data_IF_012675444322
#
_entry.id   IF_012675444322
#
_cell.length_a   1.000
_cell.length_b   1.000
_cell.length_c   1.000
_cell.angle_alpha   90.00
_cell.angle_beta   90.00
_cell.angle_gamma   90.00
#
_symmetry.space_group_name_H-M   'P 1'
#
loop_
_entity.id
_entity.type
_entity.pdbx_description
1 polymer ?
#
# COMPACT_ATOMS: atom_id res chain seq x y z
N UNK A 1 13.10 -12.22 29.91
CA UNK A 1 12.22 -10.90 29.08
C UNK A 1 11.57 -11.40 28.05
N UNK A 2 11.66 -11.82 27.31
CA UNK A 2 10.88 -12.80 25.87
C UNK A 2 9.46 -13.60 26.50
N UNK A 3 9.36 -14.30 27.62
CA UNK A 3 7.82 -14.26 27.81
C UNK A 3 7.13 -13.52 28.57
N UNK A 4 7.35 -12.44 29.30
CA UNK A 4 6.91 -11.48 30.19
C UNK A 4 5.95 -10.44 28.54
N UNK A 5 6.92 -10.56 27.49
CA UNK A 5 7.10 -9.60 26.07
C UNK A 5 5.33 -10.66 25.50
N UNK A 6 5.50 -11.70 25.18
CA UNK A 6 4.60 -12.65 24.69
C UNK A 6 3.00 -12.41 25.35
N UNK A 7 3.13 -12.38 26.78
CA UNK A 7 2.03 -12.42 28.02
C UNK A 7 1.26 -11.43 27.74
N UNK A 8 1.93 -9.78 27.45
CA UNK A 8 1.43 -8.64 27.26
C UNK A 8 0.86 -8.09 25.95
N UNK A 9 1.39 -8.95 25.05
CA UNK A 9 0.67 -9.08 23.47
C UNK A 9 -0.54 -9.87 23.47
N UNK A 10 -0.62 -10.69 24.22
CA UNK A 10 -1.70 -11.88 24.14
C UNK A 10 -2.59 -11.22 24.78
N UNK A 11 -2.43 -10.30 26.45
CA UNK A 11 -3.73 -10.03 27.08
C UNK A 11 -4.18 -8.74 26.32
N UNK A 12 -3.37 -8.04 25.75
CA UNK A 12 -3.70 -6.64 24.89
C UNK A 12 -4.65 -7.37 23.29
N UNK A 13 -3.96 -8.82 22.68
CA UNK A 13 -4.98 -9.21 21.63
C UNK A 13 -6.23 -9.58 21.79
N UNK A 14 -6.72 -10.04 23.03
CA UNK A 14 -7.97 -10.60 23.21
C UNK A 14 -8.62 -9.39 23.33
N UNK A 15 -8.83 -8.18 22.86
CA UNK A 15 -9.64 -7.12 23.13
C UNK A 15 -9.90 -6.53 22.01
N UNK A 16 -9.75 -6.86 20.56
CA UNK A 16 -10.11 -5.94 19.31
C UNK A 16 -11.05 -6.76 19.28
N UNK A 17 -12.59 -6.28 18.33
CA UNK A 17 -13.67 -6.38 17.15
C UNK A 17 -12.98 -5.90 16.22
N UNK A 18 -13.26 -6.41 14.95
CA UNK A 18 -13.50 -6.36 13.71
C UNK A 18 -14.18 -4.53 13.33
N UNK A 19 -13.92 -3.81 12.89
CA UNK A 19 -14.02 -2.59 13.09
C UNK A 19 -14.51 -2.45 11.69
N UNK A 20 -13.68 -2.50 11.06
CA UNK A 20 -14.75 -2.15 9.52
C UNK A 20 -14.95 -3.26 8.79
N UNK A 21 -16.53 -3.32 8.62
CA UNK A 21 -17.73 -3.62 7.97
C UNK A 21 -17.49 -3.27 6.73
N UNK A 22 -17.39 -4.09 5.53
CA UNK A 22 -17.65 -3.90 4.24
C UNK A 22 -19.08 -4.64 4.12
N UNK A 23 -19.80 -4.37 2.72
CA UNK A 23 -20.39 -5.05 2.15
C UNK A 23 -20.24 -6.28 1.39
N UNK A 24 -19.18 -6.92 1.25
CA UNK A 24 -18.74 -8.15 0.23
C UNK A 24 -18.86 -9.63 0.99
N UNK A 25 -18.47 -10.20 0.99
CA UNK A 25 -18.38 -11.69 1.15
C UNK A 25 -16.93 -12.23 1.21
N UNK A 26 -16.05 -11.68 2.33
CA UNK A 26 -14.76 -11.53 2.62
C UNK A 26 -14.09 -13.47 2.54
N UNK A 27 -15.14 -13.99 3.05
CA UNK A 27 -14.36 -15.49 3.54
C UNK A 27 -14.68 -16.30 2.50
N UNK A 28 -15.90 -16.12 1.38
CA UNK A 28 -15.91 -16.59 0.10
C UNK A 28 -14.83 -16.27 -1.17
N UNK A 29 -14.35 -14.81 -1.01
CA UNK A 29 -13.75 -14.24 -1.76
C UNK A 29 -11.83 -15.25 -1.23
N UNK A 30 -11.63 -14.89 -0.35
CA UNK A 30 -10.82 -15.49 0.03
C UNK A 30 -10.34 -16.92 -0.05
N UNK A 31 -11.60 -17.68 0.01
CA UNK A 31 -11.09 -18.55 -0.37
C UNK A 31 -10.97 -19.09 -1.56
N UNK A 32 -11.80 -18.44 -2.61
CA UNK A 32 -11.66 -18.53 -4.04
C UNK A 32 -10.25 -18.19 -4.70
N UNK A 33 -9.74 -16.95 -4.07
CA UNK A 33 -8.70 -16.18 -3.79
C UNK A 33 -6.83 -17.25 -4.33
N UNK A 34 -7.30 -18.17 -2.72
CA UNK A 34 -6.21 -19.21 -2.65
C UNK A 34 -6.57 -20.64 -3.77
N UNK A 35 -7.38 -20.96 -3.82
CA UNK A 35 -7.79 -21.98 -4.98
C UNK A 35 -7.37 -21.25 -6.46
N UNK A 36 -7.14 -19.94 -6.85
CA UNK A 36 -6.86 -19.50 -8.34
C UNK A 36 -4.74 -19.70 -8.06
N UNK A 37 -4.26 -18.90 -6.67
CA UNK A 37 -3.05 -18.70 -6.48
C UNK A 37 -2.55 -20.58 -6.53
N UNK A 38 -3.16 -21.12 -6.55
CA UNK A 38 -3.16 -22.88 -6.15
C UNK A 38 -2.15 -23.44 -7.55
N UNK A 39 -3.73 -23.24 -8.33
CA UNK A 39 -4.06 -23.53 -9.68
C UNK A 39 -3.11 -22.67 -10.68
N UNK A 40 -3.08 -21.64 -10.61
CA UNK A 40 -2.56 -20.94 -11.78
C UNK A 40 -0.68 -20.32 -11.81
N UNK A 41 -0.49 -20.08 -10.26
CA UNK A 41 0.45 -19.81 -9.74
C UNK A 41 1.57 -20.75 -8.59
N UNK A 42 1.17 -21.80 -8.83
CA UNK A 42 1.81 -22.77 -8.01
C UNK A 42 3.31 -22.85 -8.47
N UNK A 43 3.60 -22.18 -9.98
CA UNK A 43 5.50 -22.23 -10.39
C UNK A 43 6.04 -21.14 -9.83
N UNK A 44 5.25 -19.57 -9.65
CA UNK A 44 6.22 -18.69 -9.09
C UNK A 44 6.94 -18.93 -7.73
N UNK A 45 7.91 -19.24 -7.81
CA UNK A 45 9.00 -19.24 -6.73
C UNK A 45 8.68 -18.38 -5.57
N UNK A 46 7.31 -18.37 -4.73
CA UNK A 46 7.52 -17.93 -3.51
C UNK A 46 8.49 -18.77 -2.32
N UNK A 47 9.51 -19.03 -2.75
CA UNK A 47 10.58 -19.05 -1.27
C UNK A 47 10.33 -18.39 0.11
N UNK A 48 10.02 -17.52 -0.33
CA UNK A 48 9.04 -16.69 0.80
C UNK A 48 8.34 -17.04 1.62
N UNK A 49 8.05 -17.67 2.51
CA UNK A 49 6.48 -17.62 2.80
C UNK A 49 5.74 -16.58 3.32
N UNK A 50 6.50 -15.67 3.29
CA UNK A 50 5.14 -14.47 3.89
C UNK A 50 4.86 -14.14 2.56
N UNK A 51 5.58 -13.91 1.61
CA UNK A 51 4.77 -13.73 0.26
C UNK A 51 3.64 -14.31 -0.59
N UNK A 52 3.60 -16.08 -0.10
CA UNK A 52 2.81 -16.64 -0.11
C UNK A 52 1.23 -16.59 0.37
N UNK A 53 1.49 -15.88 1.50
CA UNK A 53 0.04 -15.29 2.50
C UNK A 53 0.00 -14.28 2.00
N UNK A 54 0.28 -13.10 1.21
CA UNK A 54 -0.29 -12.09 1.10
C UNK A 54 -0.72 -11.85 -0.89
N UNK A 55 -0.61 -12.98 -1.44
CA UNK A 55 -0.84 -13.25 -3.11
C UNK A 55 -2.08 -13.63 -3.34
N UNK A 56 -3.44 -13.71 -1.67
CA UNK A 56 -4.45 -14.10 -1.74
C UNK A 56 -5.60 -12.82 -2.07
N UNK A 57 -4.52 -11.38 -1.65
CA UNK A 57 -5.43 -10.75 -1.29
C UNK A 57 -4.88 -9.85 -3.25
N UNK A 58 -4.09 -10.38 -3.72
CA UNK A 58 -3.78 -10.08 -4.90
C UNK A 58 -5.06 -10.32 -5.82
N UNK A 59 -5.29 -11.53 -5.86
CA UNK A 59 -6.34 -12.32 -6.49
C UNK A 59 -7.40 -11.48 -6.53
N UNK A 60 -7.80 -11.03 -5.46
CA UNK A 60 -9.05 -11.00 -4.35
C UNK A 60 -8.87 -9.27 -5.54
N UNK A 61 -8.16 -8.31 -4.99
CA UNK A 61 -8.48 -7.37 -5.85
C UNK A 61 -8.32 -7.32 -7.29
N UNK A 62 -7.67 -8.43 -8.49
CA UNK A 62 -7.67 -8.21 -9.78
C UNK A 62 -9.59 -9.25 -10.24
N UNK A 63 -9.83 -10.18 -9.48
CA UNK A 63 -11.08 -10.23 -9.44
C UNK A 63 -12.19 -9.35 -9.08
N UNK A 64 -11.62 -7.96 -8.58
CA UNK A 64 -12.83 -7.36 -7.78
C UNK A 64 -13.03 -5.97 -9.28
N UNK A 65 -11.42 -5.83 -9.42
CA UNK A 65 -11.42 -5.00 -10.62
C UNK A 65 -11.79 -6.02 -11.74
N UNK A 66 -12.15 -6.53 -12.33
CA UNK A 66 -12.57 -8.28 -13.23
C UNK A 66 -14.31 -7.73 -13.19
N UNK A 67 -14.45 -7.66 -12.09
CA UNK A 67 -16.56 -7.99 -11.62
C UNK A 67 -16.52 -6.25 -11.70
N UNK A 68 -15.89 -5.42 -11.22
CA UNK A 68 -15.94 -4.24 -11.75
C UNK A 68 -16.27 -3.43 -13.26
N UNK A 69 -15.49 -3.94 -13.80
CA UNK A 69 -15.48 -3.81 -15.42
C UNK A 69 -14.17 -2.78 -15.64
N UNK A 70 -12.98 -2.72 -15.05
CA UNK A 70 -11.80 -1.90 -15.05
C UNK A 70 -11.25 -1.84 -16.26
N UNK A 71 -10.89 -1.29 -16.98
CA UNK A 71 -10.24 -0.79 -18.47
C UNK A 71 -8.70 -0.93 -18.06
N UNK A 72 -8.81 0.35 -17.41
CA UNK A 72 -7.32 0.83 -16.86
C UNK A 72 -6.98 0.52 -15.95
N UNK A 73 -5.62 0.35 -15.74
CA UNK A 73 -5.26 0.12 -14.16
C UNK A 73 -3.98 0.54 -13.86
N UNK A 74 -3.68 1.52 -13.45
CA UNK A 74 -1.79 1.85 -12.78
C UNK A 74 -1.72 0.76 -11.49
N UNK A 75 -0.57 -0.06 -11.50
CA UNK A 75 0.09 -0.48 -10.57
C UNK A 75 1.33 0.76 -9.86
N UNK A 76 1.42 0.70 -8.43
CA UNK A 76 2.54 1.22 -7.98
C UNK A 76 3.42 0.14 -7.16
N UNK A 77 4.51 -0.31 -7.56
CA UNK A 77 4.85 -0.93 -6.87
C UNK A 77 5.05 -2.10 -8.00
N UNK A 78 5.80 -2.78 -8.07
CA UNK A 78 6.20 -4.84 -8.27
C UNK A 78 6.26 -5.31 -7.78
N UNK A 79 5.82 -6.93 -8.45
CA UNK A 79 6.17 -8.31 -7.73
C UNK A 79 5.09 -8.76 -8.20
N UNK A 80 4.70 -9.63 -7.00
CA UNK A 80 3.96 -11.13 -7.68
C UNK A 80 2.64 -10.56 -8.17
N UNK A 81 1.93 -9.51 -7.78
CA UNK A 81 0.90 -8.73 -8.26
C UNK A 81 0.84 -8.56 -9.39
N UNK A 82 1.86 -8.44 -9.91
CA UNK A 82 2.32 -7.67 -11.88
C UNK A 82 1.83 -8.94 -12.46
N UNK A 83 2.08 -9.98 -11.72
CA UNK A 83 1.82 -11.53 -12.91
C UNK A 83 -0.11 -11.76 -12.70
N UNK A 84 -0.29 -11.68 -11.51
CA UNK A 84 -1.35 -11.57 -11.80
C UNK A 84 -2.32 -10.20 -12.43
N UNK A 85 -2.00 -9.20 -12.71
CA UNK A 85 -2.66 -8.09 -13.43
C UNK A 85 -2.32 -8.65 -14.77
N UNK A 86 -0.92 -9.33 -15.07
CA UNK A 86 -0.90 -9.57 -16.59
C UNK A 86 -1.80 -10.56 -16.88
N UNK A 87 -1.66 -11.37 -16.38
CA UNK A 87 -2.94 -12.89 -16.73
C UNK A 87 -4.47 -11.74 -17.14
N UNK A 88 -4.76 -10.72 -15.97
CA UNK A 88 -6.10 -10.03 -15.88
C UNK A 88 -6.30 -9.49 -17.24
N UNK A 89 -5.05 -8.77 -17.72
CA UNK A 89 -4.93 -7.75 -18.82
C UNK A 89 -5.33 -8.48 -20.31
N UNK A 90 -4.54 -9.94 -20.20
CA UNK A 90 -4.92 -10.91 -21.49
C UNK A 90 -6.14 -11.60 -21.54
N UNK A 91 -6.81 -11.90 -20.40
CA UNK A 91 -8.13 -11.99 -20.27
C UNK A 91 -9.06 -11.07 -20.44
N UNK A 92 -9.04 -9.79 -20.38
CA UNK A 92 -10.20 -9.13 -20.48
C UNK A 92 -9.95 -7.80 -21.61
N UNK A 93 -8.72 -7.25 -21.76
CA UNK A 93 -7.65 -6.67 -22.77
C UNK A 93 -7.71 -5.48 -22.07
N UNK A 94 -7.98 -5.18 -20.77
CA UNK A 94 -7.49 -4.17 -20.14
C UNK A 94 -5.97 -3.59 -20.28
N UNK A 95 -5.74 -2.05 -20.44
CA UNK A 95 -4.44 -1.79 -20.24
C UNK A 95 -3.84 -1.83 -18.77
N UNK A 96 -3.12 -2.57 -18.45
CA UNK A 96 -2.41 -2.32 -17.46
C UNK A 96 -0.83 -1.64 -17.33
N UNK A 97 -0.81 -0.43 -16.65
CA UNK A 97 0.51 0.13 -16.56
C UNK A 97 1.26 -0.30 -14.51
N UNK A 98 2.33 -0.80 -14.68
CA UNK A 98 3.11 -0.70 -13.54
C UNK A 98 3.98 -0.17 -13.68
N UNK A 99 4.31 0.26 -11.99
CA UNK A 99 5.43 1.50 -11.86
C UNK A 99 6.27 0.96 -11.18
N UNK A 100 7.88 0.70 -11.25
CA UNK A 100 8.80 0.55 -9.76
C UNK A 100 9.75 0.79 -10.37
N UNK A 101 10.77 1.61 -9.04
CA UNK A 101 12.01 1.64 -9.54
C UNK A 101 12.96 0.80 -9.97
N UNK A 102 12.72 -0.58 -9.93
CA UNK A 102 13.55 -1.87 -10.44
C UNK A 102 12.70 -2.99 -10.63
N UNK A 103 12.42 -3.15 -11.72
CA UNK A 103 11.91 -4.81 -12.32
C UNK A 103 12.49 -5.54 -11.96
N UNK A 104 14.40 -5.99 -11.88
CA UNK A 104 15.03 -6.98 -11.06
C UNK A 104 13.97 -7.74 -10.38
N UNK A 105 13.37 -7.30 -8.89
CA UNK A 105 13.21 -8.46 -8.02
C UNK A 105 11.56 -9.26 -8.76
N UNK A 106 10.58 -8.27 -9.68
CA UNK A 106 9.80 -9.22 -10.45
C UNK A 106 10.09 -10.11 -11.42
N UNK A 107 11.54 -9.70 -12.59
CA UNK A 107 11.69 -10.63 -13.58
C UNK A 107 12.73 -12.09 -12.73
N UNK A 108 12.86 -11.87 -11.24
CA UNK A 108 13.62 -12.56 -10.64
C UNK A 108 12.37 -13.79 -10.18
N UNK A 109 11.24 -13.50 -9.75
CA UNK A 109 10.10 -14.50 -9.81
C UNK A 109 9.66 -14.87 -10.99
N UNK A 110 9.56 -14.02 -11.84
CA UNK A 110 8.80 -14.96 -13.09
C UNK A 110 9.87 -15.56 -13.98
N UNK A 111 10.76 -15.29 -13.99
CA UNK A 111 11.94 -16.18 -14.90
C UNK A 111 11.47 -17.69 -15.23
N UNK A 112 11.58 -17.60 -16.21
CA UNK A 112 11.13 -19.13 -16.72
C UNK A 112 10.21 -19.86 -16.60
N UNK A 113 8.97 -19.15 -15.99
CA UNK A 113 7.71 -19.30 -15.67
C UNK A 113 6.80 -18.81 -17.07
N UNK A 114 5.54 -19.14 -17.44
CA UNK A 114 4.72 -19.10 -18.19
C UNK A 114 4.89 -17.00 -18.20
N UNK A 115 4.48 -16.73 -17.09
CA UNK A 115 4.39 -15.06 -16.77
C UNK A 115 5.33 -14.39 -17.26
N UNK A 116 6.21 -14.55 -17.44
CA UNK A 116 7.43 -13.75 -18.27
C UNK A 116 6.70 -13.22 -19.73
N UNK A 117 6.33 -14.19 -20.39
CA UNK A 117 5.88 -13.80 -21.79
C UNK A 117 4.49 -12.64 -21.37
N UNK A 118 3.85 -13.42 -20.69
CA UNK A 118 2.69 -12.66 -20.00
C UNK A 118 2.56 -11.23 -19.42
N UNK A 119 3.56 -11.07 -18.88
CA UNK A 119 3.67 -9.50 -18.33
C UNK A 119 4.35 -8.93 -19.34
N UNK A 120 5.79 -9.54 -20.08
CA UNK A 120 6.05 -8.47 -21.08
C UNK A 120 4.90 -8.38 -22.54
N UNK A 121 4.24 -9.03 -22.97
CA UNK A 121 3.19 -8.95 -23.52
C UNK A 121 1.68 -7.81 -23.11
N UNK A 122 1.41 -7.96 -21.74
CA UNK A 122 0.38 -7.20 -21.31
C UNK A 122 0.14 -6.42 -20.45
N UNK A 123 1.89 -6.10 -20.07
CA UNK A 123 1.84 -5.19 -19.25
C UNK A 123 3.14 -3.94 -19.63
N UNK A 124 2.24 -2.88 -19.33
CA UNK A 124 3.60 -1.62 -19.45
C UNK A 124 4.17 -1.47 -18.36
N UNK A 125 5.85 -1.75 -18.45
CA UNK A 125 6.65 -1.42 -17.47
C UNK A 125 7.42 -0.63 -17.29
N UNK A 126 7.12 0.17 -16.57
CA UNK A 126 7.47 2.00 -16.45
C UNK A 126 8.92 1.95 -15.05
N UNK A 127 9.81 1.65 -15.85
CA UNK A 127 11.20 2.45 -14.47
C UNK A 127 11.68 3.20 -14.03
N UNK A 128 11.35 3.56 -12.49
CA UNK A 128 11.60 4.44 -12.15
C UNK A 128 11.01 4.61 -10.69
N UNK A 129 11.42 5.91 -10.11
CA UNK A 129 10.89 5.87 -8.63
C UNK A 129 9.42 7.17 -9.09
N UNK A 130 8.81 6.67 -8.53
CA UNK A 130 7.14 7.49 -8.41
C UNK A 130 7.31 8.86 -7.93
N UNK A 131 8.03 9.59 -7.52
CA UNK A 131 8.64 10.76 -6.47
C UNK A 131 9.51 11.06 -6.78
N UNK A 132 9.88 12.29 -7.04
CA UNK A 132 11.45 12.73 -6.57
C UNK A 132 11.74 12.94 -5.51
N UNK A 133 13.40 13.07 -5.11
CA UNK A 133 13.76 13.79 -4.03
C UNK A 133 13.48 14.89 -3.19
N UNK A 134 13.32 15.91 -3.84
CA UNK A 134 12.88 16.86 -3.61
C UNK A 134 11.56 17.25 -3.09
N UNK A 135 10.77 16.36 -3.77
CA UNK A 135 9.15 16.02 -3.00
C UNK A 135 9.25 15.18 -1.64
N UNK A 136 10.11 14.26 -1.56
CA UNK A 136 10.26 13.38 -0.18
C UNK A 136 10.83 14.88 0.95
N UNK A 137 11.67 14.94 0.27
CA UNK A 137 12.82 16.33 1.35
C UNK A 137 11.72 17.78 1.84
N UNK A 138 10.67 18.04 0.74
CA UNK A 138 9.75 19.01 1.47
C UNK A 138 8.83 18.30 2.29
N UNK A 139 8.12 17.44 1.80
CA UNK A 139 7.09 16.79 2.10
C UNK A 139 7.15 16.52 4.12
N UNK A 140 8.58 15.70 4.26
CA UNK A 140 8.62 15.07 5.71
C UNK A 140 9.79 16.31 6.61
N UNK A 141 9.88 17.65 5.57
CA UNK A 141 10.72 18.66 6.29
C UNK A 141 10.43 19.73 6.90
N UNK A 142 8.88 19.82 6.10
CA UNK A 142 7.91 20.95 6.45
C UNK A 142 7.19 20.62 8.37
N UNK A 143 6.49 22.09 8.55
CA UNK A 143 5.79 21.47 9.64
C UNK A 143 4.29 20.99 8.93
N UNK A 144 4.19 19.49 9.27
CA UNK A 144 3.39 19.01 8.43
C UNK A 144 1.64 19.32 8.04
N UNK A 145 1.58 19.39 7.05
CA UNK A 145 -0.02 20.41 6.93
C UNK A 145 -1.06 19.78 7.87
N UNK A 146 -2.13 21.02 7.98
CA UNK A 146 -3.48 20.69 9.07
C UNK A 146 -4.54 19.87 7.74
N UNK A 147 -4.23 20.11 6.30
CA UNK A 147 -4.56 19.69 5.26
C UNK A 147 -4.33 18.28 4.85
N UNK A 148 -4.50 17.23 4.52
CA UNK A 148 -3.82 16.27 3.70
C UNK A 148 -4.67 15.69 2.59
N UNK A 149 -4.22 15.39 1.10
CA UNK A 149 -5.13 14.84 0.25
C UNK A 149 -6.55 15.56 0.06
N UNK A 150 -6.91 16.48 0.74
CA UNK A 150 -7.85 17.81 0.42
C UNK A 150 -8.96 17.27 1.97
N UNK A 151 -8.12 16.89 2.89
CA UNK A 151 -9.35 16.38 3.76
C UNK A 151 -8.80 17.28 5.15
N UNK A 152 -8.98 17.92 6.18
CA UNK A 152 -8.92 18.18 7.13
C UNK A 152 -8.13 16.90 7.79
N UNK A 153 -6.46 17.14 8.59
CA UNK A 153 -6.16 15.94 9.80
C UNK A 153 -7.12 15.74 10.86
N UNK A 154 -7.87 16.53 11.59
CA UNK A 154 -9.02 16.70 12.30
C UNK A 154 -9.67 15.62 12.33
N UNK A 155 -10.08 15.67 10.87
CA UNK A 155 -11.35 14.76 10.65
C UNK A 155 -11.12 13.42 10.26
N UNK A 156 -9.90 12.81 9.77
CA UNK A 156 -9.39 11.32 9.90
C UNK A 156 -9.04 11.21 10.95
N UNK A 157 -8.34 12.13 12.04
CA UNK A 157 -7.63 11.33 13.22
C UNK A 157 -8.96 10.52 14.22
N UNK A 158 -9.78 10.31 13.82
CA UNK A 158 -10.96 9.54 14.58
C UNK A 158 -10.96 8.07 13.70
N UNK A 159 -10.49 7.92 12.52
CA UNK A 159 -9.99 7.07 11.72
C UNK A 159 -8.61 6.05 11.30
N UNK A 160 -7.92 7.22 12.24
CA UNK A 160 -5.66 6.53 12.01
C UNK A 160 -6.20 4.97 12.86
N UNK A 161 -6.57 5.23 14.22
CA UNK A 161 -6.16 4.33 14.69
C UNK A 161 -7.42 2.61 14.59
N UNK A 162 -8.36 2.93 13.47
CA UNK A 162 -8.93 1.62 12.39
C UNK A 162 -7.87 0.65 11.96
N UNK A 163 -6.65 1.27 11.58
CA UNK A 163 -6.01 0.81 10.86
C UNK A 163 -4.47 0.03 12.00
N UNK A 164 -4.39 0.84 13.24
CA UNK A 164 -3.36 -0.11 14.02
C UNK A 164 -4.14 -1.56 14.06
N UNK A 165 -3.15 -2.63 13.74
CA UNK A 165 -3.16 -3.73 14.15
C UNK A 165 -1.97 -4.39 14.62
N UNK A 166 -2.55 -5.03 16.46
CA UNK A 166 -1.47 -5.82 16.76
C UNK A 166 -1.11 -7.22 16.28
N UNK A 167 -1.54 -7.23 14.99
CA UNK A 167 -0.98 -8.50 14.28
C UNK A 167 0.78 -8.50 13.60
N UNK A 168 1.39 -7.70 14.31
CA UNK A 168 2.89 -7.46 13.88
C UNK A 168 3.54 -8.50 14.45
N UNK A 169 4.89 -8.25 14.18
CA UNK A 169 5.77 -9.19 14.67
C UNK A 169 5.97 -8.03 16.71
N UNK A 170 6.37 -9.12 17.24
CA UNK A 170 6.99 -8.62 18.63
C UNK A 170 7.57 -7.52 18.90
N UNK A 171 8.78 -7.84 17.92
CA UNK A 171 10.11 -6.43 17.66
C UNK A 171 9.50 -5.71 16.77
N UNK A 172 8.55 -5.48 16.04
CA UNK A 172 7.80 -4.48 15.80
C UNK A 172 7.71 -3.42 16.55
N UNK A 173 6.66 -4.19 17.36
CA UNK A 173 5.51 -3.56 18.08
C UNK A 173 6.78 -2.81 19.10
N UNK A 174 7.49 -3.62 20.14
CA UNK A 174 8.58 -3.19 21.02
C UNK A 174 9.18 -1.81 20.35
N UNK A 175 9.80 -1.83 18.96
CA UNK A 175 10.68 -0.49 18.62
C UNK A 175 9.79 0.84 18.67
N UNK A 176 8.42 0.18 18.29
CA UNK A 176 7.65 1.22 18.12
C UNK A 176 6.99 2.24 19.37
N UNK A 177 7.27 0.80 20.99
CA UNK A 177 6.93 1.23 21.54
C UNK A 177 8.09 2.37 22.57
N UNK A 178 8.87 1.68 22.43
CA UNK A 178 10.39 2.35 22.43
C UNK A 178 10.69 4.34 21.81
N UNK A 179 9.98 4.33 20.82
CA UNK A 179 9.85 5.86 20.27
C UNK A 179 9.05 6.83 20.74
N UNK A 180 7.70 5.51 21.16
CA UNK A 180 6.79 6.28 21.38
C UNK A 180 6.83 6.68 23.14
N UNK A 181 7.93 5.99 23.79
CA UNK A 181 8.10 5.99 25.65
C UNK A 181 7.71 5.60 26.20
N UNK A 182 5.97 4.88 25.53
CA UNK A 182 5.65 3.61 26.53
C UNK A 182 4.83 2.69 25.72
N UNK A 183 4.24 2.01 25.90
CA UNK A 183 3.36 0.84 25.58
C UNK A 183 2.13 0.82 25.28
N UNK A 184 1.56 1.93 25.65
CA UNK A 184 0.16 1.90 25.64
C UNK A 184 -0.52 2.99 24.35
N UNK A 185 0.36 3.11 23.38
CA UNK A 185 0.73 4.34 22.83
C UNK A 185 -0.35 3.89 21.82
N UNK A 186 -1.23 4.85 20.47
CA UNK A 186 -2.21 4.73 19.30
C UNK A 186 -0.90 5.23 18.17
N UNK A 187 -1.64 4.97 17.34
CA UNK A 187 -1.54 5.57 16.02
C UNK A 187 -1.55 7.03 16.24
N UNK A 188 -2.64 7.26 16.73
CA UNK A 188 -2.87 8.89 16.97
C UNK A 188 -1.63 9.60 17.46
N UNK A 189 -1.72 9.32 18.76
CA UNK A 189 -0.42 9.35 19.67
C UNK A 189 1.13 9.66 19.08
N UNK A 190 1.74 8.90 17.74
CA UNK A 190 2.27 8.93 17.07
C UNK A 190 2.54 9.67 15.51
N UNK A 191 1.62 9.37 15.39
CA UNK A 191 1.23 10.46 13.91
C UNK A 191 0.68 11.57 13.85
N UNK A 192 0.54 12.00 14.72
CA UNK A 192 0.13 13.71 15.11
C UNK A 192 0.57 14.34 16.00
N UNK A 193 0.39 16.15 15.90
CA UNK A 193 0.67 16.73 17.05
C UNK A 193 -0.50 17.64 16.96
N UNK A 194 -0.79 18.31 17.53
CA UNK A 194 -1.99 20.09 17.63
C UNK A 194 -2.34 19.66 16.48
N UNK A 195 -3.36 18.64 16.11
CA UNK A 195 -4.13 18.42 14.78
C UNK A 195 -3.70 18.22 13.59
N UNK A 196 -2.50 18.62 13.18
CA UNK A 196 -1.39 18.09 11.99
C UNK A 196 -0.89 16.92 12.29
N UNK A 197 -0.33 16.25 11.12
CA UNK A 197 0.51 14.59 10.64
C UNK A 197 1.52 15.10 11.95
N UNK A 198 2.29 14.24 12.31
CA UNK A 198 3.92 14.07 12.89
C UNK A 198 4.05 12.54 11.85
N UNK A 199 5.65 12.65 11.54
CA UNK A 199 6.26 11.97 11.02
C UNK A 199 8.07 11.91 11.63
N UNK A 200 8.15 11.50 13.13
CA UNK A 200 8.85 11.16 13.87
C UNK A 200 10.24 11.02 13.07
N UNK A 201 11.45 11.37 13.19
CA UNK A 201 12.55 11.30 12.56
C UNK A 201 12.85 9.29 12.67
N UNK A 202 13.16 9.35 14.42
CA UNK A 202 13.20 7.56 14.22
C UNK A 202 11.69 6.89 13.92
N UNK A 203 11.13 7.45 13.55
CA UNK A 203 9.76 6.51 12.53
C UNK A 203 9.90 6.56 11.29
N UNK A 204 10.24 7.47 10.65
CA UNK A 204 11.22 7.71 9.27
C UNK A 204 12.37 6.60 8.92
N UNK A 205 13.29 6.33 9.75
CA UNK A 205 14.30 5.57 10.08
C UNK A 205 14.05 3.90 10.34
N UNK A 206 12.46 3.82 10.76
CA UNK A 206 12.33 2.25 11.21
C UNK A 206 11.89 2.10 10.00
N UNK A 207 11.29 3.00 8.85
CA UNK A 207 10.58 2.34 7.80
C UNK A 207 11.35 2.84 6.73
N UNK A 208 12.43 3.12 6.69
CA UNK A 208 13.26 3.09 5.28
C UNK A 208 13.77 2.09 4.68
N UNK A 209 14.42 2.39 3.74
CA UNK A 209 14.36 0.39 3.13
C UNK A 209 16.29 0.58 3.09
N UNK A 210 16.78 1.78 3.73
CA UNK A 210 18.46 1.73 3.63
C UNK A 210 18.86 1.78 5.43
N UNK A 211 17.88 1.38 6.26
CA UNK A 211 18.28 1.48 8.08
C UNK A 211 17.78 2.88 8.83
N UNK A 212 18.02 4.16 7.32
CA UNK A 212 17.90 5.07 8.07
C UNK A 212 17.41 6.30 6.70
N UNK A 213 16.73 7.46 6.97
CA UNK A 213 15.88 8.20 5.85
C UNK A 213 16.56 9.24 5.24
N UNK A 214 18.43 8.95 5.47
CA UNK A 214 18.98 9.66 4.44
C UNK A 214 19.08 8.66 3.66
N UNK A 215 19.38 7.69 3.62
CA UNK A 215 19.73 6.36 2.29
C UNK A 215 18.68 6.47 1.18
N UNK A 216 16.98 6.15 1.86
CA UNK A 216 16.18 7.01 1.35
C UNK A 216 16.46 8.29 0.51
N UNK A 217 17.02 9.02 0.72
CA UNK A 217 16.91 10.59 0.33
C UNK A 217 18.12 10.16 -1.02
N UNK A 218 19.38 9.31 -0.42
CA UNK A 218 20.56 9.34 -1.36
C UNK A 218 20.01 8.22 -2.86
N UNK A 219 18.86 7.22 -2.10
CA UNK A 219 18.43 6.32 -3.51
C UNK A 219 17.57 7.55 -4.23
N UNK A 220 16.72 8.11 -3.91
CA UNK A 220 16.22 8.94 -4.80
C UNK A 220 17.19 9.93 -5.62
N UNK A 221 17.75 10.75 -4.53
CA UNK A 221 18.60 11.26 -5.66
C UNK A 221 19.56 10.86 -6.61
N UNK A 222 20.34 9.60 -6.42
CA UNK A 222 20.89 8.74 -7.56
C UNK A 222 19.75 8.57 -9.00
N UNK A 223 18.64 7.91 -8.60
CA UNK A 223 17.65 7.76 -9.63
C UNK A 223 17.19 9.10 -10.10
N UNK A 224 17.10 10.64 -9.73
CA UNK A 224 16.22 12.18 -10.20
C UNK A 224 17.72 12.17 -11.10
N UNK A 225 19.14 11.79 -10.60
CA UNK A 225 20.52 12.09 -11.37
C UNK A 225 20.19 11.02 -13.01
N UNK A 226 19.50 10.18 -13.00
CA UNK A 226 19.59 9.12 -14.05
C UNK A 226 18.00 9.62 -14.62
N UNK A 227 17.54 10.92 -14.40
CA UNK A 227 16.30 11.26 -15.22
C UNK A 227 15.14 9.67 -14.71
N UNK A 228 15.30 9.31 -13.77
CA UNK A 228 14.51 8.41 -13.15
C UNK A 228 13.53 8.56 -12.00
N UNK A 229 13.16 9.96 -11.45
CA UNK A 229 12.59 10.27 -10.46
C UNK A 229 11.61 10.54 -10.91
N UNK A 230 10.08 10.62 -10.06
CA UNK A 230 8.83 11.46 -10.21
C UNK A 230 7.79 10.98 -11.77
N UNK A 231 8.46 9.95 -11.83
CA UNK A 231 7.55 9.41 -12.71
C UNK A 231 5.67 9.37 -13.22
N UNK A 232 5.36 9.81 -11.90
CA UNK A 232 3.84 10.13 -11.88
C UNK A 232 3.40 11.04 -12.63
N UNK A 233 4.70 11.96 -12.31
CA UNK A 233 4.21 13.40 -13.14
C UNK A 233 4.22 13.32 -14.31
N UNK A 234 4.81 12.46 -15.03
CA UNK A 234 4.81 12.57 -16.34
C UNK A 234 3.60 12.04 -16.80
N UNK A 235 3.29 10.64 -16.43
CA UNK A 235 1.60 9.91 -16.58
C UNK A 235 0.71 11.23 -15.91
N UNK A 236 0.74 12.09 -15.21
CA UNK A 236 -0.28 13.02 -14.97
C UNK A 236 -0.23 13.77 -15.94
N UNK A 237 0.88 14.10 -16.54
CA UNK A 237 0.97 15.79 -17.41
C UNK A 237 0.06 15.11 -18.71
N UNK A 238 0.14 13.29 -19.12
CA UNK A 238 -0.43 13.38 -20.34
C UNK A 238 -1.94 12.77 -20.51
N UNK A 239 -2.52 13.67 -19.19
CA UNK A 239 -3.74 13.67 -18.58
C UNK A 239 -4.56 12.26 -18.91
N UNK A 240 -3.98 11.49 -18.39
CA UNK A 240 -4.22 10.20 -18.06
C UNK A 240 -5.20 9.74 -16.66
N UNK A 241 -6.37 9.46 -16.93
CA UNK A 241 -6.93 8.91 -15.75
C UNK A 241 -7.60 7.30 -15.72
N UNK A 242 -7.59 6.92 -13.84
CA UNK A 242 -7.63 5.30 -14.22
C UNK A 242 -8.75 4.63 -13.92
N UNK A 243 -8.94 3.88 -14.51
CA UNK A 243 -10.66 2.98 -13.71
C UNK A 243 -9.99 2.66 -12.20
N UNK A 244 -9.10 2.00 -11.81
CA UNK A 244 -8.20 1.29 -10.27
C UNK A 244 -7.00 1.78 -10.43
N UNK A 245 -6.64 2.15 -9.00
CA UNK A 245 -5.43 2.88 -9.23
C UNK A 245 -4.87 1.36 -7.32
N UNK A 246 -4.20 0.73 -7.71
CA UNK A 246 -3.15 0.19 -6.56
C UNK A 246 -2.10 0.32 -5.90
N UNK A 247 -1.93 0.87 -5.16
CA UNK A 247 -0.89 1.61 -3.96
C UNK A 247 -0.26 0.13 -3.12
N UNK A 248 0.99 -0.31 -3.99
CA UNK A 248 1.70 -0.89 -3.11
C UNK A 248 3.37 -0.59 -3.01
N UNK A 249 3.21 0.81 -3.04
CA UNK A 249 4.92 1.65 -2.76
C UNK A 249 5.28 0.87 -2.03
N UNK A 250 7.03 1.67 -1.77
CA UNK A 250 7.74 2.36 -0.58
C UNK A 250 7.01 2.47 0.86
N UNK A 251 7.36 2.57 1.89
CA UNK A 251 6.88 2.35 3.06
C UNK A 251 6.74 4.19 2.64
N UNK A 252 7.63 4.68 2.53
CA UNK A 252 7.14 6.60 2.57
C UNK A 252 7.09 7.10 1.25
N UNK A 253 6.89 6.76 0.29
CA UNK A 253 6.62 7.26 -0.82
C UNK A 253 4.77 7.25 -0.95
N UNK A 254 4.05 6.57 -0.51
CA UNK A 254 2.74 6.17 -0.49
C UNK A 254 2.11 7.14 -0.27
N UNK A 255 2.55 7.73 1.12
CA UNK A 255 1.57 9.13 1.31
C UNK A 255 1.43 10.32 0.10
N UNK A 256 2.53 10.31 -0.29
CA UNK A 256 2.98 11.55 -1.09
C UNK A 256 1.92 10.86 -2.92
N UNK A 257 2.44 9.86 -2.74
CA UNK A 257 1.71 9.60 -4.00
C UNK A 257 -0.07 10.07 -4.47
N UNK A 258 -0.56 9.32 -2.99
CA UNK A 258 -1.69 9.48 -2.85
C UNK A 258 -2.66 10.90 -3.06
N UNK A 259 -1.96 11.57 -2.71
CA UNK A 259 -1.84 13.43 -2.60
C UNK A 259 -1.70 13.67 -4.71
N UNK A 260 -0.83 12.84 -5.10
CA UNK A 260 -0.75 13.35 -6.71
C UNK A 260 -1.94 12.51 -7.42
N UNK A 261 -2.15 11.46 -6.78
CA UNK A 261 -3.15 10.23 -7.93
C UNK A 261 -4.58 10.35 -7.75
N UNK A 262 -4.77 10.36 -6.49
CA UNK A 262 -6.21 10.60 -6.27
C UNK A 262 -7.56 10.98 -7.28
N UNK A 263 -6.78 11.77 -7.70
CA UNK A 263 -7.71 13.12 -8.62
C UNK A 263 -7.62 12.08 -10.07
N UNK A 264 -6.90 11.60 -10.49
CA UNK A 264 -6.67 10.59 -11.66
C UNK A 264 -7.13 9.35 -11.62
N UNK A 265 -7.83 9.18 -10.29
CA UNK A 265 -9.29 8.29 -10.62
C UNK A 265 -10.30 8.28 -11.26
N UNK A 266 -10.97 7.46 -11.98
CA UNK A 266 -12.17 8.10 -12.45
C UNK A 266 -13.29 7.85 -11.53
N UNK A 267 -14.43 8.75 -11.87
CA UNK A 267 -15.53 8.64 -10.91
C UNK A 267 -16.00 7.62 -11.14
N UNK A 268 -16.63 6.96 -10.03
CA UNK A 268 -16.73 5.53 -10.22
C UNK A 268 -15.53 4.49 -10.25
N UNK A 269 -14.51 5.09 -10.47
CA UNK A 269 -13.39 4.33 -10.14
C UNK A 269 -12.69 3.79 -9.06
N UNK A 270 -11.87 3.42 -8.90
CA UNK A 270 -11.45 2.51 -7.39
C UNK A 270 -9.82 3.06 -6.78
N UNK A 271 -9.39 3.07 -5.28
CA UNK A 271 -8.22 3.23 -5.30
C UNK A 271 -8.21 1.75 -4.59
N UNK A 272 -7.20 0.65 -4.62
CA UNK A 272 -6.37 -0.33 -3.74
C UNK A 272 -5.26 -0.14 -2.91
N UNK A 273 -5.61 -0.09 -1.60
CA UNK A 273 -4.24 0.04 -0.75
C UNK A 273 -4.05 -1.37 -0.07
N UNK A 274 -2.48 -1.97 -0.03
CA UNK A 274 -1.88 -3.15 0.22
C UNK A 274 -1.17 -2.24 1.60
N UNK A 275 -1.13 -3.09 2.70
CA UNK A 275 0.21 -2.83 3.51
C UNK A 275 -0.49 -2.22 4.68
N UNK A 276 -2.09 -1.73 4.92
CA UNK A 276 -2.80 -0.59 5.10
C UNK A 276 -2.57 -0.67 6.73
N UNK A 277 -2.39 -1.38 7.92
CA UNK A 277 -2.27 -1.71 9.17
C UNK A 277 -0.58 -1.53 9.56
N UNK A 278 -0.50 -0.56 10.71
CA UNK A 278 0.42 -0.01 11.43
C UNK A 278 0.76 -0.92 12.92
N UNK A 279 1.77 -1.60 13.40
CA UNK A 279 3.04 -0.75 12.80
C UNK A 279 3.76 -1.78 11.79
N UNK A 280 2.92 -2.67 11.37
CA UNK A 280 3.44 -3.43 10.23
C UNK A 280 3.87 -2.89 9.03
N UNK A 281 3.53 -1.97 8.53
CA UNK A 281 3.62 -0.75 7.74
C UNK A 281 3.19 0.60 8.19
N UNK A 282 3.48 1.66 7.34
CA UNK A 282 3.31 2.90 7.67
C UNK A 282 2.92 4.09 6.47
N UNK A 283 3.00 2.40 4.68
CA UNK A 283 2.96 2.99 4.02
C UNK A 283 1.50 3.19 4.00
N UNK A 284 0.66 3.14 3.90
CA UNK A 284 -1.20 3.29 3.90
C UNK A 284 -1.88 3.67 4.69
N UNK A 285 -1.38 3.75 6.12
CA UNK A 285 -2.67 4.50 7.28
C UNK A 285 -2.81 5.76 7.25
N UNK A 286 -2.27 6.60 6.60
CA UNK A 286 -2.59 8.13 6.39
C UNK A 286 -3.50 7.92 5.19
N UNK A 287 -3.15 7.63 4.09
CA UNK A 287 -3.98 7.73 2.77
C UNK A 287 -5.59 6.84 3.29
N UNK A 288 -5.16 5.96 3.78
CA UNK A 288 -6.83 5.10 4.22
C UNK A 288 -7.36 5.79 5.43
N UNK A 289 -6.66 6.87 6.27
CA UNK A 289 -7.82 7.31 7.30
C UNK A 289 -8.16 8.23 6.49
N UNK A 290 -7.44 9.36 5.69
CA UNK A 290 -8.25 10.10 5.08
C UNK A 290 -8.80 9.70 4.45
N UNK A 291 -8.66 8.84 3.29
CA UNK A 291 -10.05 8.17 2.38
C UNK A 291 -10.91 8.12 3.35
N UNK A 292 -11.24 7.59 4.75
CA UNK A 292 -12.67 7.26 4.97
C UNK A 292 -12.97 8.45 5.79
N UNK A 293 -12.39 9.29 6.00
CA UNK A 293 -12.76 10.51 5.94
C UNK A 293 -13.04 11.37 5.02
N UNK A 294 -12.92 11.13 3.73
CA UNK A 294 -12.96 11.79 2.66
C UNK A 294 -14.51 11.66 2.17
N UNK A 295 -15.67 12.55 2.04
CA UNK A 295 -17.26 12.25 1.41
C UNK A 295 -17.13 12.03 0.04
N UNK A 296 -16.06 12.04 -0.84
CA UNK A 296 -16.41 11.98 -2.12
C UNK A 296 -15.97 10.91 -2.19
N UNK A 297 -15.49 9.44 -1.25
CA UNK A 297 -14.73 8.23 -1.14
C UNK A 297 -15.63 7.25 -0.23
N UNK A 298 -16.24 5.86 -0.75
CA UNK A 298 -16.73 5.01 -0.18
C UNK A 298 -15.70 4.07 0.03
N UNK A 299 -15.26 3.18 1.18
CA UNK A 299 -15.15 1.71 1.28
C UNK A 299 -15.60 0.89 0.81
N UNK A 300 -15.57 -0.21 0.24
CA UNK A 300 -16.24 -0.79 -0.63
C UNK A 300 -16.11 -2.84 -0.53
N UNK A 301 -14.42 -2.57 -0.01
CA UNK A 301 -14.01 -3.80 0.37
C UNK A 301 -13.26 -3.76 1.42
N UNK A 302 -12.75 -4.59 2.17
CA UNK A 302 -11.41 -4.34 3.36
C UNK A 302 -11.67 -5.56 3.88
N UNK A 303 -10.09 -6.24 3.63
CA UNK A 303 -9.41 -7.56 4.01
C UNK A 303 -8.64 -7.72 5.47
N UNK A 304 -9.17 -7.57 6.56
CA UNK A 304 -8.50 -8.38 7.55
C UNK A 304 -7.80 -8.87 8.56
N UNK A 305 -7.97 -10.08 6.97
CA UNK A 305 -7.55 -11.49 7.54
C UNK A 305 -6.25 -11.35 7.90
N UNK A 306 -5.35 -10.79 7.11
CA UNK A 306 -3.92 -10.98 7.27
C UNK A 306 -3.33 -9.42 8.26
N UNK A 307 -2.17 -9.54 8.05
CA UNK A 307 -1.33 -8.63 8.72
C UNK A 307 -1.05 -7.06 7.97
N UNK A 308 -1.31 -7.53 6.61
CA UNK A 308 -0.78 -6.55 5.75
C UNK A 308 -2.37 -5.58 5.45
N UNK A 309 -3.29 -6.14 5.31
CA UNK A 309 -4.59 -6.18 4.94
C UNK A 309 -4.74 -5.19 3.80
N UNK A 310 -5.87 -4.97 3.05
CA UNK A 310 -6.25 -5.06 2.10
C UNK A 310 -7.66 -3.99 1.31
N UNK A 311 -7.50 -2.72 1.19
CA UNK A 311 -8.71 -1.73 1.32
C UNK A 311 -9.08 -1.23 -0.04
N UNK A 312 -10.14 -1.46 -0.84
CA UNK A 312 -10.60 -0.73 -2.10
C UNK A 312 -11.26 -0.09 -1.44
N UNK A 313 -11.65 1.36 -2.01
CA UNK A 313 -12.41 2.00 -2.28
C UNK A 313 -12.92 2.72 -3.28
N UNK A 314 -14.19 3.21 -3.66
CA UNK A 314 -14.72 3.70 -4.75
C UNK A 314 -14.57 5.30 -4.46
N UNK A 315 -14.33 5.84 -5.57
CA UNK A 315 -14.75 7.43 -6.05
C UNK A 315 -16.17 7.84 -6.27
N UNK A 316 -16.51 8.65 -5.47
CA UNK A 316 -18.20 9.00 -5.71
C UNK A 316 -18.31 10.05 -6.58
N UNK A 317 -17.32 11.14 -6.57
CA UNK A 317 -17.28 12.71 -7.44
C UNK A 317 -16.00 13.59 -7.57
#
# INVERSE_FOLDING_TARGET
>A
MLKNLHKKIAHYRSREPSVLTADFDNDAAMKKARSVQEQCFAELDSSDKKQGRAFPSYTCMVDFAEQSGCKSVLEIGAGLSTAVWASFAERTGAEIRTVDASFAPLKAFIRGTRHEEEVSSNVQLIEGATICCDEMVEFYSNDLPTVYGGVDVVSFLDNIDKFQSRHCSAGRWQRVSDIAGRWDWTARDLLTRDSSLVLPPPLLDMYSSGRDFANEINFLKDLDSRGKGGVIDKLIADGISWDLIFFDSGELASIIEWTKLKSRITVGGYAAFHDIFFPKSIKNIIPCAALLADPDWRMVFCDDSTKQGLLIAQRLR
#
